data_IF_037517097102
#
_entry.id   IF_037517097102
#
_cell.length_a   1.000
_cell.length_b   1.000
_cell.length_c   1.000
_cell.angle_alpha   90.00
_cell.angle_beta   90.00
_cell.angle_gamma   90.00
#
_symmetry.space_group_name_H-M   'P 1'
#
loop_
_entity.id
_entity.type
_entity.pdbx_description
1 polymer ?
#
# COMPACT_ATOMS: atom_id res chain seq x y z
N UNK A 1 -2.41 15.85 -0.51
CA UNK A 1 -1.80 14.64 -1.32
C UNK A 1 -2.17 13.30 -1.17
N UNK A 2 -2.66 12.44 -1.67
CA UNK A 2 -3.45 11.56 -2.05
C UNK A 2 -2.22 10.47 -2.31
N UNK A 3 -2.65 9.41 -1.13
CA UNK A 3 -1.31 7.86 -0.96
C UNK A 3 -2.12 6.88 -1.98
N UNK A 4 -1.88 6.11 -2.96
CA UNK A 4 -2.75 5.21 -2.90
C UNK A 4 -1.44 3.62 -2.22
N UNK A 5 -1.86 3.05 -1.52
CA UNK A 5 -1.39 1.85 -0.73
C UNK A 5 -1.88 0.89 -1.12
N UNK A 6 -0.82 0.01 -1.36
CA UNK A 6 -1.90 -1.43 -1.90
C UNK A 6 -1.29 -2.25 -0.81
N UNK A 7 -1.84 -3.27 -1.14
CA UNK A 7 -1.45 -4.98 -0.50
C UNK A 7 -1.45 -5.51 -1.14
N UNK A 8 -1.10 -6.60 -1.13
CA UNK A 8 -0.92 -7.89 -2.03
C UNK A 8 -1.30 -9.18 -1.09
N UNK A 9 -2.52 -10.06 -1.37
CA UNK A 9 -3.38 -10.79 -0.06
C UNK A 9 -3.11 -12.27 -0.98
N UNK A 10 -2.76 -13.26 -0.16
CA UNK A 10 -2.72 -14.78 -0.95
C UNK A 10 -2.37 -15.41 0.50
N UNK A 11 -3.73 -16.36 0.55
CA UNK A 11 -3.81 -17.16 2.60
C UNK A 11 -3.92 -16.13 2.98
N UNK A 12 -3.52 -14.74 3.50
CA UNK A 12 -3.78 -13.83 4.41
C UNK A 12 -4.41 -13.76 5.73
N UNK A 13 -5.51 -14.28 5.94
CA UNK A 13 -6.59 -14.95 6.67
C UNK A 13 -6.13 -13.58 8.32
N UNK A 14 -4.99 -14.82 8.36
CA UNK A 14 -4.46 -14.67 9.79
C UNK A 14 -4.28 -13.46 10.11
N UNK A 15 -3.50 -12.54 9.58
CA UNK A 15 -2.77 -11.60 9.72
C UNK A 15 -3.42 -10.13 8.86
N UNK A 16 -3.95 -10.54 8.12
CA UNK A 16 -5.29 -8.81 7.17
C UNK A 16 -5.37 -8.32 8.24
N UNK A 17 -6.35 -8.29 9.58
CA UNK A 17 -6.58 -8.21 10.00
C UNK A 17 -6.60 -6.50 10.78
N UNK A 18 -4.80 -7.02 10.95
CA UNK A 18 -4.06 -6.37 12.20
C UNK A 18 -3.49 -5.34 11.20
N UNK A 19 -3.31 -6.01 9.91
CA UNK A 19 -2.75 -4.74 8.76
C UNK A 19 -3.73 -3.30 8.10
N UNK A 20 -5.15 -3.79 7.96
CA UNK A 20 -6.26 -3.16 7.96
C UNK A 20 -6.59 -2.39 9.04
N UNK A 21 -6.44 -2.66 9.82
CA UNK A 21 -6.45 -1.73 11.67
C UNK A 21 -5.55 -0.89 11.25
N UNK A 22 -4.46 -1.03 10.86
CA UNK A 22 -3.30 -0.12 11.11
C UNK A 22 -3.71 1.10 10.31
N UNK A 23 -3.97 0.85 9.02
CA UNK A 23 -4.41 1.79 7.61
C UNK A 23 -5.47 2.77 8.31
N UNK A 24 -6.45 1.53 8.70
CA UNK A 24 -8.00 2.77 9.04
C UNK A 24 -7.42 3.08 10.32
N UNK A 25 -6.79 3.07 11.10
CA UNK A 25 -6.11 4.42 12.22
C UNK A 25 -5.46 5.26 12.05
N UNK A 26 -4.86 5.07 10.71
CA UNK A 26 -3.89 6.38 10.48
C UNK A 26 -4.60 8.00 10.31
N UNK A 27 -3.94 8.92 10.71
CA UNK A 27 -4.87 10.25 11.21
C UNK A 27 -4.55 11.35 9.31
N UNK A 28 -3.67 10.65 8.67
CA UNK A 28 -3.39 10.83 7.23
C UNK A 28 -5.11 10.39 6.63
N UNK A 29 -6.14 11.02 6.49
CA UNK A 29 -7.56 10.16 5.70
C UNK A 29 -7.29 10.43 4.05
N UNK A 30 -6.58 11.04 3.08
CA UNK A 30 -6.84 11.03 2.02
C UNK A 30 -6.17 9.91 1.05
N UNK A 31 -6.11 8.63 1.46
CA UNK A 31 -5.81 7.48 0.82
C UNK A 31 -6.65 6.87 -0.06
N UNK A 32 -5.87 6.04 -0.79
CA UNK A 32 -6.98 4.89 -2.09
C UNK A 32 -5.74 3.69 -1.45
N UNK A 33 -6.78 3.05 -0.55
CA UNK A 33 -6.44 1.31 -0.24
C UNK A 33 -6.47 0.35 -1.50
N UNK A 34 -5.88 -0.41 -1.69
CA UNK A 34 -5.65 -1.06 -3.05
C UNK A 34 -5.30 -2.54 -2.53
N UNK A 35 -6.36 -3.51 -2.68
CA UNK A 35 -5.84 -4.87 -2.59
C UNK A 35 -6.39 -6.08 -3.36
N UNK A 36 -4.82 -6.25 -3.70
CA UNK A 36 -5.02 -7.17 -4.50
C UNK A 36 -5.18 -8.71 -4.04
N UNK A 37 -6.02 -9.60 -4.05
CA UNK A 37 -5.79 -10.92 -3.86
C UNK A 37 -5.68 -11.94 -5.02
N UNK A 38 -5.09 -13.12 -4.83
CA UNK A 38 -4.74 -14.12 -5.60
C UNK A 38 -5.59 -14.86 -5.42
N UNK A 39 -7.08 -15.02 -5.01
CA UNK A 39 -7.51 -16.35 -5.17
C UNK A 39 -7.68 -17.01 -3.84
N UNK A 40 -7.15 -16.12 -2.82
CA UNK A 40 -6.97 -16.92 -1.28
C UNK A 40 -8.77 -17.60 -0.97
N UNK A 41 -8.20 -19.18 -0.88
CA UNK A 41 -8.71 -20.48 -0.36
C UNK A 41 -9.03 -20.39 1.57
N UNK A 42 -8.72 -19.62 2.43
CA UNK A 42 -8.65 -19.35 3.73
C UNK A 42 -10.01 -18.17 3.92
N UNK A 43 -10.00 -17.64 4.54
CA UNK A 43 -11.21 -16.47 4.86
C UNK A 43 -10.94 -15.05 4.79
N UNK A 44 -9.26 -14.52 3.89
CA UNK A 44 -9.17 -13.73 3.53
C UNK A 44 -10.01 -12.55 2.90
N UNK A 45 -11.11 -13.19 2.12
CA UNK A 45 -11.99 -12.59 1.41
C UNK A 45 -12.93 -12.65 2.41
N UNK A 46 -13.06 -12.84 3.49
CA UNK A 46 -14.22 -12.65 4.59
C UNK A 46 -13.88 -11.14 5.26
N UNK A 47 -12.34 -11.07 5.86
CA UNK A 47 -12.06 -9.85 6.37
C UNK A 47 -12.06 -9.30 5.39
N UNK A 48 -11.80 -9.00 4.21
CA UNK A 48 -11.80 -7.60 3.10
C UNK A 48 -13.52 -6.87 3.14
N UNK A 49 -14.27 -8.10 3.27
CA UNK A 49 -15.84 -7.91 3.51
C UNK A 49 -16.11 -7.14 4.39
N UNK A 50 -15.45 -7.16 5.83
CA UNK A 50 -15.77 -7.06 6.90
C UNK A 50 -15.28 -5.57 6.73
N UNK A 51 -14.18 -5.17 6.62
CA UNK A 51 -13.72 -4.09 6.60
C UNK A 51 -13.99 -3.25 5.36
N UNK A 52 -14.23 -3.59 4.40
CA UNK A 52 -14.37 -2.26 3.62
C UNK A 52 -16.00 -1.47 3.76
N UNK A 53 -16.51 -1.53 4.28
CA UNK A 53 -17.47 -0.83 5.04
C UNK A 53 -16.79 0.16 5.41
N UNK A 54 -15.86 -0.24 6.73
CA UNK A 54 -15.51 1.02 7.25
C UNK A 54 -14.52 2.16 7.20
N UNK A 55 -13.82 1.80 5.56
CA UNK A 55 -13.04 2.55 4.84
C UNK A 55 -13.86 3.78 4.16
N UNK A 56 -15.18 3.51 4.26
CA UNK A 56 -16.23 4.10 3.67
C UNK A 56 -15.82 4.90 2.12
N UNK A 57 -15.48 3.98 1.24
CA UNK A 57 -15.14 4.14 0.08
C UNK A 57 -13.82 4.16 -0.42
N UNK A 58 -12.93 4.85 0.47
CA UNK A 58 -11.67 4.25 0.21
C UNK A 58 -11.02 3.31 0.08
N UNK A 59 -11.42 1.95 0.54
CA UNK A 59 -10.80 0.73 -0.17
C UNK A 59 -11.51 -0.01 -1.05
N UNK A 60 -10.85 -0.57 -2.10
CA UNK A 60 -11.13 -0.95 -3.36
C UNK A 60 -10.26 -2.57 -3.00
N UNK A 61 -10.65 -3.54 -3.76
CA UNK A 61 -9.84 -4.69 -3.93
C UNK A 61 -10.06 -5.61 -4.94
N UNK A 62 -9.47 -6.39 -5.30
CA UNK A 62 -10.17 -7.49 -6.57
C UNK A 62 -9.38 -8.79 -6.13
N UNK A 63 -10.13 -9.95 -6.89
CA UNK A 63 -9.62 -11.18 -6.34
C UNK A 63 -9.32 -12.28 -7.64
N UNK A 64 -8.37 -12.38 -8.17
CA UNK A 64 -8.14 -12.88 -9.34
C UNK A 64 -6.54 -13.33 -9.26
N UNK A 65 -6.65 -14.86 -10.68
CA UNK A 65 -5.56 -15.33 -10.90
C UNK A 65 -3.93 -14.57 -11.01
N UNK A 66 -3.17 -14.45 -10.02
CA UNK A 66 -1.92 -14.12 -10.32
C UNK A 66 -1.05 -14.87 -10.73
N UNK A 67 0.20 -14.06 -11.63
CA UNK A 67 1.67 -15.15 -11.73
C UNK A 67 2.64 -14.60 -10.56
N UNK A 68 2.07 -14.31 -9.36
CA UNK A 68 3.06 -14.48 -8.20
C UNK A 68 3.34 -12.96 -7.77
N UNK A 69 3.71 -12.63 -6.66
CA UNK A 69 3.91 -11.18 -5.81
C UNK A 69 3.79 -10.11 -7.06
N UNK A 70 5.13 -10.33 -7.89
CA UNK A 70 5.26 -8.76 -8.49
C UNK A 70 3.89 -8.54 -9.67
N UNK A 71 3.25 -9.52 -10.33
CA UNK A 71 2.52 -9.84 -11.00
C UNK A 71 1.42 -8.94 -10.34
N UNK A 72 0.96 -9.76 -9.06
CA UNK A 72 -0.14 -9.00 -8.13
C UNK A 72 0.26 -7.14 -7.64
N UNK A 73 1.09 -7.08 -7.92
CA UNK A 73 2.29 -5.52 -7.08
C UNK A 73 1.71 -4.53 -8.48
N UNK A 74 1.58 -5.05 -9.54
CA UNK A 74 1.57 -4.50 -10.84
C UNK A 74 -0.02 -4.48 -11.07
N UNK A 75 -0.49 -5.02 -10.88
CA UNK A 75 -1.97 -4.77 -10.63
C UNK A 75 -2.52 -3.51 -9.74
N UNK A 76 -2.23 -3.75 -8.76
CA UNK A 76 -2.10 -2.62 -7.93
C UNK A 76 -1.83 -1.51 -8.09
N UNK A 77 -0.77 -1.57 -8.86
CA UNK A 77 -0.30 -0.34 -9.25
C UNK A 77 -0.56 0.33 -10.27
N UNK A 78 -1.16 -0.14 -11.62
CA UNK A 78 -2.18 0.12 -12.37
C UNK A 78 -3.79 0.25 -12.11
N UNK A 79 -4.19 0.08 -10.95
CA UNK A 79 -5.19 0.48 -10.52
C UNK A 79 -5.09 1.65 -9.64
N UNK A 80 -4.00 1.98 -9.02
CA UNK A 80 -3.43 3.56 -8.64
C UNK A 80 -3.47 4.68 -8.85
N UNK A 81 -4.40 5.76 -8.31
CA UNK A 81 -4.37 6.85 -9.15
C UNK A 81 -3.96 8.62 -8.44
N UNK A 82 -3.06 7.99 -7.19
CA UNK A 82 -2.82 9.21 -6.00
C UNK A 82 -1.60 9.65 -6.38
N UNK A 83 -1.64 10.20 -5.63
CA UNK A 83 0.01 11.52 -5.70
C UNK A 83 1.60 10.48 -5.49
N UNK A 84 1.00 9.83 -4.29
CA UNK A 84 2.49 8.91 -4.36
C UNK A 84 1.67 7.39 -3.87
N UNK A 85 2.58 6.43 -4.28
CA UNK A 85 1.86 5.27 -4.02
C UNK A 85 2.79 4.73 -3.22
N UNK A 86 2.25 3.39 -2.28
CA UNK A 86 3.18 2.64 -1.21
C UNK A 86 2.46 0.97 -1.18
N UNK A 87 3.62 0.55 -0.89
CA UNK A 87 3.16 -1.00 -0.28
C UNK A 87 3.43 -1.15 0.61
N UNK A 88 2.49 -2.30 1.50
CA UNK A 88 2.35 -2.70 2.87
C UNK A 88 1.67 -4.20 2.40
N UNK A 89 2.92 -4.98 2.98
CA UNK A 89 3.01 -6.34 3.12
C UNK A 89 1.56 -6.95 3.77
N UNK A 90 1.01 -7.83 3.90
CA UNK A 90 -0.25 -8.36 4.07
C UNK A 90 0.08 -9.04 5.39
N UNK A 91 1.32 -9.14 5.75
CA UNK A 91 1.32 -9.66 7.19
C UNK A 91 2.25 -8.09 7.95
N UNK A 92 2.43 -7.34 7.46
CA UNK A 92 3.03 -5.70 8.18
C UNK A 92 1.75 -5.26 8.40
N UNK A 93 2.18 -4.42 9.51
CA UNK A 93 1.09 -3.48 10.08
C UNK A 93 1.60 -1.51 10.53
N UNK A 94 1.30 -0.79 10.33
CA UNK A 94 2.23 0.65 11.15
C UNK A 94 1.64 0.28 12.39
N UNK A 95 3.20 1.02 12.73
CA UNK A 95 3.26 0.95 14.25
C UNK A 95 2.76 2.31 14.98
N UNK A 96 2.39 3.62 14.38
CA UNK A 96 1.93 4.55 14.92
C UNK A 96 0.88 5.19 13.72
N UNK A 97 0.30 6.08 14.19
CA UNK A 97 -1.05 6.58 13.50
C UNK A 97 -0.87 7.41 12.84
N UNK A 98 0.37 8.43 13.10
CA UNK A 98 1.02 9.66 11.82
C UNK A 98 2.16 9.17 10.81
N UNK A 99 1.84 7.61 10.37
CA UNK A 99 2.63 7.09 9.31
C UNK A 99 2.90 7.48 8.62
N UNK A 100 1.67 7.99 7.28
CA UNK A 100 1.02 8.59 6.73
C UNK A 100 1.16 9.82 6.52
N UNK A 101 0.58 10.74 7.76
CA UNK A 101 0.99 12.08 8.05
C UNK A 101 2.44 12.40 7.70
N UNK A 102 3.61 11.63 8.22
CA UNK A 102 4.77 11.88 8.49
C UNK A 102 5.34 11.72 6.36
N UNK A 103 5.07 10.76 6.00
CA UNK A 103 5.17 10.35 4.59
C UNK A 103 4.91 11.52 3.40
N UNK A 104 3.65 12.10 3.93
CA UNK A 104 2.99 13.31 3.34
C UNK A 104 3.93 14.20 3.13
N UNK A 105 4.03 14.87 4.44
CA UNK A 105 5.09 15.80 4.90
C UNK A 105 6.47 15.74 4.43
N UNK A 106 7.53 14.64 4.29
CA UNK A 106 8.38 14.52 3.43
C UNK A 106 8.37 15.03 2.19
N UNK A 107 7.40 14.18 1.43
CA UNK A 107 7.08 14.49 -0.11
C UNK A 107 6.79 16.09 -0.50
N UNK A 108 6.41 16.66 0.39
CA UNK A 108 5.59 18.06 0.07
C UNK A 108 6.76 18.83 0.63
N UNK A 109 8.16 18.53 1.43
CA UNK A 109 8.70 19.91 2.13
C UNK A 109 10.01 19.47 1.08
N UNK A 110 10.18 18.54 -0.16
CA UNK A 110 10.99 18.02 -0.86
C UNK A 110 10.18 17.68 -2.35
N UNK A 111 10.25 18.42 -2.77
CA UNK A 111 9.55 17.67 -4.27
C UNK A 111 10.75 17.03 -5.15
N UNK A 112 11.93 17.33 -4.96
CA UNK A 112 13.10 16.21 -5.36
C UNK A 112 13.14 14.75 -4.52
N UNK A 113 12.19 14.31 -3.78
CA UNK A 113 12.04 12.63 -3.10
C UNK A 113 11.60 12.12 -4.14
N UNK A 114 12.22 10.86 -5.08
CA UNK A 114 11.72 10.10 -5.95
C UNK A 114 11.21 8.74 -4.83
N UNK A 115 11.69 8.49 -3.67
CA UNK A 115 11.05 7.81 -2.41
C UNK A 115 11.42 8.01 -1.29
N UNK A 116 10.15 7.36 -0.30
CA UNK A 116 10.74 7.54 0.90
C UNK A 116 10.54 6.25 1.86
N UNK A 117 11.59 5.69 2.43
CA UNK A 117 11.56 4.11 3.34
C UNK A 117 11.61 4.48 4.19
N UNK A 118 10.64 3.08 5.09
CA UNK A 118 10.91 3.08 6.80
C UNK A 118 10.49 1.68 6.38
N UNK A 119 9.49 0.51 7.37
CA UNK A 119 9.21 -0.48 7.14
C UNK A 119 7.97 -0.57 5.65
N UNK A 120 7.65 0.51 4.96
CA UNK A 120 6.79 0.34 3.51
C UNK A 120 7.56 1.57 2.58
N UNK A 121 7.47 1.48 1.62
CA UNK A 121 8.13 2.02 0.74
C UNK A 121 6.89 2.82 -0.03
N UNK A 122 7.43 4.41 -0.04
CA UNK A 122 6.54 5.15 -0.65
C UNK A 122 7.30 5.43 -2.11
N UNK A 123 6.70 5.89 -3.14
CA UNK A 123 7.83 6.39 -4.36
C UNK A 123 6.73 6.78 -5.04
N UNK A 124 6.71 8.23 -5.84
CA UNK A 124 5.81 8.22 -6.70
C UNK A 124 5.84 7.95 -7.93
N UNK A 125 4.82 7.99 -8.61
CA UNK A 125 4.27 6.84 -9.63
C UNK A 125 5.01 7.31 -10.68
N UNK A 126 5.61 7.97 -11.51
CA UNK A 126 6.56 8.25 -12.56
C UNK A 126 8.06 7.34 -12.49
N UNK A 127 8.30 7.82 -10.95
CA UNK A 127 9.34 6.97 -10.60
C UNK A 127 9.33 5.43 -10.52
N UNK A 128 8.26 5.20 -10.11
CA UNK A 128 7.74 3.91 -9.18
C UNK A 128 8.88 2.71 -10.88
N UNK A 129 7.93 2.74 -12.08
CA UNK A 129 8.58 1.76 -13.04
C UNK A 129 10.11 1.59 -12.96
N UNK A 130 11.08 2.91 -12.92
CA UNK A 130 12.42 2.95 -12.66
C UNK A 130 12.67 2.15 -11.80
N UNK A 131 12.15 2.15 -10.12
CA UNK A 131 12.14 1.18 -9.09
C UNK A 131 12.62 -0.53 -9.43
N UNK A 132 11.10 -0.79 -10.11
CA UNK A 132 10.93 -2.55 -10.85
C UNK A 132 11.94 -2.57 -11.33
N UNK A 133 12.71 -1.77 -12.47
CA UNK A 133 13.53 -2.05 -13.59
C UNK A 133 14.66 -1.83 -13.07
N UNK A 134 15.06 -1.03 -12.03
CA UNK A 134 16.49 -0.74 -11.83
C UNK A 134 16.77 -1.55 -10.41
N UNK A 135 18.00 -2.49 -10.57
CA UNK A 135 18.35 -3.16 -8.56
C UNK A 135 18.98 -2.34 -7.79
N UNK A 136 18.91 -1.05 -8.30
CA UNK A 136 19.85 -0.40 -7.35
C UNK A 136 18.50 1.09 -7.39
N UNK A 137 18.48 1.05 -5.97
CA UNK A 137 17.52 2.28 -5.16
C UNK A 137 18.27 3.61 -5.68
N UNK A 138 17.23 5.08 -6.12
CA UNK A 138 17.97 6.30 -6.69
C UNK A 138 17.45 6.78 -5.25
N UNK A 139 18.54 7.83 -4.61
CA UNK A 139 17.32 8.64 -3.99
C UNK A 139 16.69 8.42 -2.88
N UNK A 140 16.58 7.18 -1.78
CA UNK A 140 15.47 7.22 -0.75
C UNK A 140 15.90 7.83 0.74
N UNK A 141 15.37 8.26 1.17
CA UNK A 141 15.16 8.47 2.40
C UNK A 141 14.41 7.63 3.53
N UNK A 142 14.97 7.36 4.43
CA UNK A 142 14.71 5.74 5.74
C UNK A 142 13.58 7.09 6.38
N UNK A 143 12.84 6.18 6.88
CA UNK A 143 12.08 7.39 7.49
C UNK A 143 11.64 5.85 8.63
N UNK A 144 12.58 6.23 9.76
CA UNK A 144 12.34 5.34 11.10
C UNK A 144 10.95 5.38 12.03
#
# INVERSE_FOLDING_TARGET
MTISLITVTYNSGNTLFSTLQSVLSQTHLDIEYIIVDGVSKDHTIDVLKEYEPKFNGRLRWISEPDKGLYDAMNKGIRMATGDVVGILNSDDFFTGKDVLAQVVRAFETDDRLAAVYGDVHFVHPDKLLSLIHISEPTRLLSIS
#
